data_IF_526483851391
#
_entry.id   IF_526483851391
#
_cell.length_a   1.000
_cell.length_b   1.000
_cell.length_c   1.000
_cell.angle_alpha   90.00
_cell.angle_beta   90.00
_cell.angle_gamma   90.00
#
_symmetry.space_group_name_H-M   'P 1'
#
loop_
_entity.id
_entity.type
_entity.pdbx_description
1 polymer ?
#
# COMPACT_ATOMS: atom_id res chain seq x y z
N UNK A 1 -12.57 -2.17 6.18
CA UNK A 1 -11.82 -3.09 6.68
C UNK A 1 -12.24 -4.18 6.50
N UNK A 2 -13.31 -4.68 7.11
CA UNK A 2 -13.89 -6.07 6.58
C UNK A 2 -14.17 -6.23 5.53
N UNK A 3 -14.57 -6.02 4.89
CA UNK A 3 -14.69 -6.47 3.46
C UNK A 3 -13.50 -6.49 2.65
N UNK A 4 -12.68 -5.71 2.87
CA UNK A 4 -11.09 -5.74 2.43
C UNK A 4 -10.15 -7.13 3.14
N UNK A 5 -10.64 -7.62 4.31
CA UNK A 5 -9.72 -9.17 4.89
C UNK A 5 -10.62 -9.85 4.22
N UNK A 6 -12.09 -9.99 3.69
CA UNK A 6 -12.66 -10.80 3.52
C UNK A 6 -12.04 -11.20 1.62
N UNK A 7 -11.61 -10.53 1.28
CA UNK A 7 -11.71 -10.25 -0.59
C UNK A 7 -10.11 -10.47 -0.10
N UNK A 8 -9.42 -10.40 0.39
CA UNK A 8 -7.83 -10.48 0.70
C UNK A 8 -7.69 -12.48 1.06
N UNK A 9 -8.65 -12.62 1.38
CA UNK A 9 -8.87 -13.80 2.65
C UNK A 9 -9.68 -14.84 1.21
N UNK A 10 -9.77 -14.68 0.21
CA UNK A 10 -10.32 -15.24 -1.32
C UNK A 10 -9.18 -15.49 -2.32
N UNK A 11 -8.26 -14.31 -2.19
CA UNK A 11 -7.15 -14.45 -2.66
C UNK A 11 -5.91 -14.87 -2.17
N UNK A 12 -6.02 -15.19 -1.33
CA UNK A 12 -4.48 -15.14 -0.53
C UNK A 12 -5.00 -16.73 0.66
N UNK A 13 -6.00 -17.01 0.45
CA UNK A 13 -6.79 -18.70 1.23
C UNK A 13 -6.58 -18.28 2.59
N UNK A 14 -6.07 -19.94 3.56
CA UNK A 14 -5.59 -19.63 4.40
C UNK A 14 -4.74 -18.70 5.21
N UNK A 15 -4.75 -18.10 6.58
CA UNK A 15 -3.73 -17.31 7.40
C UNK A 15 -3.58 -17.96 8.46
N UNK A 16 -2.48 -17.58 9.04
CA UNK A 16 -1.39 -18.19 10.03
C UNK A 16 -2.27 -16.90 11.42
N UNK A 17 -1.89 -16.04 10.74
CA UNK A 17 -2.23 -14.05 11.37
C UNK A 17 -2.04 -13.15 10.64
N UNK A 18 -3.12 -12.35 11.03
CA UNK A 18 -2.85 -10.79 10.28
C UNK A 18 -2.72 -9.69 11.57
N UNK A 19 -2.13 -8.78 10.83
CA UNK A 19 -1.82 -7.53 11.73
C UNK A 19 -2.38 -6.28 10.95
N UNK A 20 -3.42 -5.92 11.66
CA UNK A 20 -4.18 -4.60 11.15
C UNK A 20 -3.29 -3.39 11.93
N UNK A 21 -3.53 -2.54 11.25
CA UNK A 21 -2.95 -0.77 11.96
C UNK A 21 -3.37 0.10 11.32
N UNK A 22 -4.44 0.94 11.89
CA UNK A 22 -5.04 2.40 11.21
C UNK A 22 -4.09 2.94 11.78
N UNK A 23 -3.00 4.01 10.92
CA UNK A 23 -2.57 5.16 11.35
C UNK A 23 -3.51 6.49 11.11
N UNK A 24 -3.26 7.37 11.80
CA UNK A 24 -3.92 8.48 11.37
C UNK A 24 -2.33 9.43 11.63
N UNK A 25 -2.13 10.11 10.05
CA UNK A 25 -1.39 11.29 10.23
C UNK A 25 -1.86 12.35 10.83
N UNK A 26 -1.04 13.69 11.25
CA UNK A 26 -1.44 14.64 11.44
C UNK A 26 -1.99 15.20 10.11
N UNK A 27 -1.66 15.25 9.02
CA UNK A 27 -1.93 15.93 7.89
C UNK A 27 -2.40 15.00 6.43
N UNK A 28 -2.44 14.08 6.98
CA UNK A 28 -2.63 13.36 6.08
C UNK A 28 -3.79 11.97 5.96
N UNK A 29 -4.46 11.66 4.89
CA UNK A 29 -5.60 10.40 4.74
C UNK A 29 -4.96 9.94 5.65
N UNK A 30 -6.12 8.84 6.17
CA UNK A 30 -5.88 7.66 6.95
C UNK A 30 -5.15 6.53 6.21
N UNK A 31 -4.34 5.65 6.83
CA UNK A 31 -3.47 4.99 6.21
C UNK A 31 -3.61 4.08 6.87
N UNK A 32 -4.10 2.44 6.45
CA UNK A 32 -3.86 0.93 6.94
C UNK A 32 -2.48 -0.21 6.85
N UNK A 33 -2.24 -0.02 7.32
CA UNK A 33 -0.72 -1.05 7.43
C UNK A 33 -1.24 -2.55 7.65
N UNK A 34 -1.58 -3.36 6.85
CA UNK A 34 -1.78 -4.95 6.58
C UNK A 34 -1.01 -5.28 6.77
N UNK A 35 -0.48 -6.23 7.38
CA UNK A 35 0.55 -7.72 7.56
C UNK A 35 0.13 -8.68 7.40
N UNK A 36 0.15 -9.64 6.51
CA UNK A 36 -0.41 -11.19 6.16
C UNK A 36 0.50 -11.99 6.26
N UNK A 37 0.12 -13.41 7.35
CA UNK A 37 0.91 -14.56 7.23
C UNK A 37 0.09 -15.77 6.45
N UNK A 38 0.11 -16.02 5.39
CA UNK A 38 -0.42 -16.98 4.42
C UNK A 38 0.11 -18.42 5.18
N UNK A 39 -0.76 -19.42 5.45
CA UNK A 39 -0.16 -20.80 5.34
C UNK A 39 0.20 -21.46 4.09
N UNK A 40 1.43 -21.34 3.93
CA UNK A 40 1.75 -21.76 2.79
C UNK A 40 2.08 -23.30 2.77
N UNK A 41 1.39 -24.32 1.40
CA UNK A 41 1.59 -25.19 1.42
C UNK A 41 2.86 -25.11 0.21
N UNK A 42 3.73 -24.21 0.19
CA UNK A 42 4.35 -24.14 -1.30
C UNK A 42 5.38 -23.69 -0.67
N UNK A 43 7.09 -24.02 -0.67
CA UNK A 43 7.77 -23.41 0.09
C UNK A 43 8.49 -22.25 -0.91
N UNK A 44 7.98 -21.12 -1.67
CA UNK A 44 8.47 -20.35 -2.43
C UNK A 44 7.29 -19.39 -3.22
N UNK A 45 7.20 -18.16 -3.16
CA UNK A 45 6.49 -16.82 -3.86
C UNK A 45 7.57 -16.38 -4.88
N UNK A 46 7.03 -16.01 -5.90
CA UNK A 46 8.16 -15.07 -7.25
C UNK A 46 7.23 -13.21 -6.91
N UNK A 47 8.00 -12.74 -7.09
CA UNK A 47 7.41 -11.19 -7.24
C UNK A 47 6.14 -11.13 -8.23
N UNK A 48 6.52 -11.68 -9.71
CA UNK A 48 5.33 -11.72 -10.12
C UNK A 48 4.36 -12.54 -9.86
N UNK A 49 3.94 -13.33 -9.07
CA UNK A 49 2.66 -14.01 -8.37
C UNK A 49 2.64 -13.51 -7.17
N UNK A 50 3.40 -12.27 -6.52
CA UNK A 50 2.70 -11.07 -5.68
C UNK A 50 1.80 -10.07 -6.43
N UNK A 51 2.73 -9.87 -7.33
CA UNK A 51 2.27 -8.74 -8.38
C UNK A 51 0.68 -8.83 -9.25
N UNK A 52 0.67 -10.17 -9.33
CA UNK A 52 -0.52 -10.87 -10.05
C UNK A 52 -2.11 -10.71 -9.41
N UNK A 53 -1.72 -10.32 -7.83
CA UNK A 53 -2.95 -10.21 -6.97
C UNK A 53 -2.36 -9.17 -6.28
N UNK A 54 -1.44 -8.11 -5.69
CA UNK A 54 -1.35 -6.80 -5.19
C UNK A 54 -1.17 -5.82 -6.45
N UNK A 55 -1.91 -5.25 -6.76
CA UNK A 55 -1.72 -4.11 -7.74
C UNK A 55 -2.39 -2.87 -7.17
N UNK A 56 -2.33 -1.78 -7.20
CA UNK A 56 -2.91 -0.30 -7.12
C UNK A 56 -2.69 0.25 -8.26
N UNK A 57 -4.12 1.36 -8.44
CA UNK A 57 -4.17 2.09 -9.54
C UNK A 57 -4.50 3.62 -8.77
N UNK A 58 -4.10 5.11 -9.67
CA UNK A 58 -4.64 6.02 -9.15
C UNK A 58 -5.97 6.12 -9.56
N UNK A 59 -6.99 6.89 -9.05
CA UNK A 59 -8.34 6.47 -9.28
C UNK A 59 -8.53 7.72 -10.36
N UNK A 60 -9.27 7.52 -11.55
CA UNK A 60 -9.74 8.61 -12.74
C UNK A 60 -10.48 9.91 -12.13
N UNK A 61 -11.12 9.85 -10.92
CA UNK A 61 -11.44 10.61 -10.49
C UNK A 61 -10.96 12.17 -10.06
N UNK A 62 -10.58 13.05 -10.46
CA UNK A 62 -9.93 14.40 -10.50
C UNK A 62 -9.79 14.35 -8.36
N UNK A 63 -10.88 14.49 -7.70
CA UNK A 63 -10.73 14.82 -6.28
C UNK A 63 -10.07 13.47 -6.02
N UNK A 64 -9.99 12.62 -6.14
CA UNK A 64 -9.48 11.35 -5.19
C UNK A 64 -8.20 11.36 -6.12
N UNK A 65 -8.05 11.29 -7.10
CA UNK A 65 -6.47 11.63 -7.73
C UNK A 65 -5.94 12.69 -7.06
N UNK A 66 -6.31 13.93 -6.90
CA UNK A 66 -5.41 14.90 -6.26
C UNK A 66 -4.64 14.16 -4.16
N UNK A 67 -6.09 13.87 -4.10
CA UNK A 67 -5.63 13.89 -2.58
C UNK A 67 -4.44 12.56 -2.26
N UNK A 68 -4.90 11.67 -3.13
CA UNK A 68 -3.44 10.41 -3.32
C UNK A 68 -2.24 10.67 -3.66
N UNK A 69 -2.00 11.93 -5.18
CA UNK A 69 -0.92 12.14 -5.36
C UNK A 69 -0.21 13.11 -4.10
N UNK A 70 -1.04 14.01 -3.20
CA UNK A 70 -0.82 14.63 -2.43
C UNK A 70 -0.51 14.16 -0.91
N UNK A 71 -1.26 13.30 -0.84
CA UNK A 71 -0.95 12.19 0.65
C UNK A 71 -0.43 10.87 0.69
N UNK A 72 -0.47 9.99 -0.57
CA UNK A 72 -0.13 8.63 -0.27
C UNK A 72 1.33 8.13 -1.90
N UNK A 73 1.79 9.61 -2.37
CA UNK A 73 2.65 9.04 -3.26
C UNK A 73 4.01 9.82 -2.91
N UNK A 74 4.84 9.07 -2.30
CA UNK A 74 6.43 9.41 -2.23
C UNK A 74 6.73 9.99 -3.21
N UNK A 75 7.60 10.93 -3.16
CA UNK A 75 7.97 11.71 -4.48
C UNK A 75 9.84 11.57 -3.77
N UNK A 76 10.49 10.43 -4.79
CA UNK A 76 11.57 10.12 -4.66
C UNK A 76 12.18 11.00 -5.48
N UNK A 77 13.30 12.09 -4.75
CA UNK A 77 14.25 13.09 -5.65
C UNK A 77 15.75 11.87 -6.22
N UNK A 78 15.50 11.80 -7.62
CA UNK A 78 16.71 11.40 -8.02
C UNK A 78 17.86 11.77 -7.77
N UNK A 79 19.09 10.57 -8.12
CA UNK A 79 20.74 10.98 -7.75
C UNK A 79 21.06 12.51 -8.66
N UNK A 80 20.39 12.84 -9.32
CA UNK A 80 20.99 13.91 -10.65
C UNK A 80 20.30 15.47 -10.55
N UNK A 81 19.24 15.22 -9.36
CA UNK A 81 18.19 16.85 -9.24
C UNK A 81 18.42 17.22 -8.26
N UNK A 82 19.60 18.51 -8.47
CA UNK A 82 19.76 19.58 -7.73
C UNK A 82 19.12 20.15 -6.85
N UNK A 83 19.66 19.66 -5.85
CA UNK A 83 18.39 20.04 -4.15
C UNK A 83 17.68 21.55 -4.19
N UNK A 84 16.44 21.44 -5.01
CA UNK A 84 15.83 22.78 -5.01
C UNK A 84 14.63 22.46 -3.74
N UNK A 85 14.98 22.75 -3.08
CA UNK A 85 13.80 23.25 -1.73
C UNK A 85 12.77 22.63 -1.97
N UNK A 86 12.07 21.97 -1.28
CA UNK A 86 11.21 22.33 -0.33
C UNK A 86 10.96 21.13 0.54
N UNK A 87 11.20 20.90 1.99
CA UNK A 87 10.48 20.61 3.00
C UNK A 87 10.23 19.50 3.00
N UNK A 88 10.83 18.36 3.72
CA UNK A 88 10.36 17.62 4.41
C UNK A 88 10.04 16.00 4.07
N UNK A 89 11.05 15.48 3.47
CA UNK A 89 10.70 13.75 3.48
C UNK A 89 10.00 13.73 5.36
N UNK A 90 8.45 13.46 4.17
CA UNK A 90 7.97 12.42 5.38
C UNK A 90 7.70 10.73 4.78
#
# INVERSE_FOLDING_TARGET
>A
LAQLLHDLKKVFGNWKYIVEVIEFQKRGLPHAHIAVKVLFTQPYITPDQIDSVVTAYIPSNPQDHLLINEFMTHHHTGENDTASSRDGCY
#
